data_IF_069706911199
#
_entry.id   IF_069706911199
#
_cell.length_a   1.000
_cell.length_b   1.000
_cell.length_c   1.000
_cell.angle_alpha   90.00
_cell.angle_beta   90.00
_cell.angle_gamma   90.00
#
_symmetry.space_group_name_H-M   'P 1'
#
loop_
_entity.id
_entity.type
_entity.pdbx_description
1 polymer ?
#
# COMPACT_ATOMS: atom_id res chain seq x y z
N UNK A 1 12.59 6.75 14.25
CA UNK A 1 11.55 6.93 13.29
C UNK A 1 10.48 6.39 14.22
N UNK A 2 9.58 6.91 15.33
CA UNK A 2 8.74 6.63 15.82
C UNK A 2 7.91 5.71 15.38
N UNK A 3 7.95 4.39 15.76
CA UNK A 3 6.71 3.22 14.64
C UNK A 3 5.24 3.95 15.36
N UNK A 4 4.60 4.65 14.05
CA UNK A 4 3.01 4.75 13.97
C UNK A 4 2.44 3.47 13.94
N UNK A 5 1.83 3.35 15.51
CA UNK A 5 1.26 2.44 15.99
C UNK A 5 -0.34 2.34 15.55
N UNK A 6 -1.02 1.64 14.74
CA UNK A 6 -2.30 1.90 14.35
C UNK A 6 -3.08 0.75 14.95
N UNK A 7 -3.92 1.57 15.96
CA UNK A 7 -4.82 0.49 16.68
C UNK A 7 -6.04 0.37 15.94
N UNK A 8 -6.67 1.46 15.09
CA UNK A 8 -8.07 1.05 14.54
C UNK A 8 -7.31 1.48 12.75
N UNK A 9 -8.16 0.78 11.89
CA UNK A 9 -7.86 1.28 10.65
C UNK A 9 -8.56 2.39 10.16
N UNK A 10 -7.41 2.85 9.16
CA UNK A 10 -7.79 4.32 8.58
C UNK A 10 -9.37 4.91 8.39
N UNK A 11 -9.51 6.01 8.74
CA UNK A 11 -10.82 6.71 7.97
C UNK A 11 -10.73 6.55 6.00
N UNK A 12 -12.31 5.80 5.65
CA UNK A 12 -12.38 5.52 4.58
C UNK A 12 -13.11 6.71 3.73
N UNK A 13 -11.64 7.46 3.08
CA UNK A 13 -12.01 8.94 2.51
C UNK A 13 -11.49 8.29 1.06
N UNK A 14 -11.80 7.07 0.31
CA UNK A 14 -11.41 6.70 -0.95
C UNK A 14 -12.64 6.37 -1.71
N UNK A 15 -12.67 7.32 -2.91
CA UNK A 15 -13.47 6.66 -3.81
C UNK A 15 -13.41 5.64 -5.03
N UNK A 16 -14.12 4.56 -4.73
CA UNK A 16 -14.29 2.87 -4.96
C UNK A 16 -14.22 2.71 -6.63
N UNK A 17 -14.97 4.22 -7.38
CA UNK A 17 -15.12 3.94 -8.67
C UNK A 17 -13.99 5.27 -9.62
N UNK A 18 -13.20 5.44 -8.73
CA UNK A 18 -11.76 5.92 -9.26
C UNK A 18 -10.30 4.55 -9.38
N UNK A 19 -9.91 4.92 -10.50
CA UNK A 19 -8.99 3.99 -10.64
C UNK A 19 -7.54 4.32 -9.70
N UNK A 20 -6.71 3.63 -8.92
CA UNK A 20 -5.65 3.98 -8.06
C UNK A 20 -4.58 3.17 -8.45
N UNK A 21 -3.27 3.94 -8.68
CA UNK A 21 -1.89 2.76 -8.84
C UNK A 21 -1.10 3.19 -7.50
N UNK A 22 -0.12 2.01 -6.67
CA UNK A 22 0.71 2.61 -6.35
C UNK A 22 2.32 1.86 -7.08
N UNK A 23 3.56 2.82 -7.04
CA UNK A 23 4.71 2.44 -7.37
C UNK A 23 5.02 2.27 -6.06
N UNK A 24 5.90 0.74 -5.82
CA UNK A 24 7.24 0.30 -4.92
C UNK A 24 8.47 0.63 -5.60
N UNK A 25 9.19 1.22 -5.21
CA UNK A 25 10.61 1.68 -5.54
C UNK A 25 11.48 0.47 -4.57
N UNK A 26 12.13 -0.28 -5.51
CA UNK A 26 13.28 -1.17 -5.15
C UNK A 26 14.63 -0.69 -4.47
N UNK A 27 15.49 -0.89 -3.78
CA UNK A 27 16.51 -0.49 -3.76
C UNK A 27 17.64 -0.25 -4.72
N UNK A 28 17.32 -1.28 -5.56
CA UNK A 28 18.19 -1.63 -6.96
C UNK A 28 17.49 -0.46 -8.13
N UNK A 29 16.23 0.55 -8.27
CA UNK A 29 16.23 1.50 -8.20
C UNK A 29 15.08 0.53 -9.44
N UNK A 30 14.85 -0.14 -9.29
CA UNK A 30 13.57 -0.96 -10.18
C UNK A 30 11.93 -0.50 -9.21
N UNK A 31 11.31 -0.18 -10.19
CA UNK A 31 9.90 0.16 -9.93
C UNK A 31 8.82 -1.45 -10.29
N UNK A 32 8.04 -1.08 -9.18
CA UNK A 32 6.64 -2.50 -9.83
C UNK A 32 5.58 -1.03 -9.74
N UNK A 33 4.78 -1.41 -10.56
CA UNK A 33 3.78 -0.54 -10.72
C UNK A 33 2.27 -1.37 -10.25
N UNK A 34 1.23 -1.40 -9.53
CA UNK A 34 0.47 -2.20 -9.10
C UNK A 34 -0.77 -1.89 -9.51
N UNK A 35 -1.84 -2.13 -10.16
CA UNK A 35 -2.96 -1.66 -10.00
C UNK A 35 -3.83 -1.97 -9.27
N UNK A 36 -4.57 -0.70 -8.29
CA UNK A 36 -5.74 -0.96 -7.32
C UNK A 36 -7.00 -1.16 -7.79
N UNK A 37 -7.61 -2.34 -7.45
CA UNK A 37 -8.88 -2.60 -7.36
C UNK A 37 -9.99 -2.48 -6.27
N UNK A 38 -9.98 -1.34 -6.54
CA UNK A 38 -11.04 -0.32 -5.87
C UNK A 38 -12.05 -0.48 -6.18
N UNK A 39 -13.06 -0.92 -6.65
CA UNK A 39 -13.84 -1.34 -6.90
C UNK A 39 -14.62 -2.63 -6.61
N UNK A 40 -13.64 -3.71 -6.81
CA UNK A 40 -13.49 -5.28 -5.97
C UNK A 40 -13.27 -5.27 -4.69
N UNK A 41 -12.32 -4.71 -3.90
CA UNK A 41 -11.87 -4.55 -2.66
C UNK A 41 -11.58 -2.81 -2.10
N UNK A 42 -12.68 -2.48 -1.80
CA UNK A 42 -12.55 -0.81 -1.64
C UNK A 42 -12.25 -0.98 -0.17
N UNK A 43 -12.38 -1.70 0.83
CA UNK A 43 -12.12 -1.42 2.15
C UNK A 43 -9.97 -1.77 2.07
N UNK A 44 -10.01 -2.46 1.29
CA UNK A 44 -8.64 -2.91 1.30
C UNK A 44 -7.76 -1.98 0.65
N UNK A 45 -8.07 -1.75 0.04
CA UNK A 45 -7.51 0.18 -1.15
C UNK A 45 -7.40 0.89 -0.62
N UNK A 46 -8.71 1.24 0.27
CA UNK A 46 -8.32 2.43 1.36
C UNK A 46 -7.33 2.36 2.24
N UNK A 47 -7.20 1.03 3.06
CA UNK A 47 -5.99 0.64 3.83
C UNK A 47 -4.72 0.95 2.97
N UNK A 48 -4.30 0.24 2.34
CA UNK A 48 -3.24 -0.22 1.56
C UNK A 48 -2.92 1.51 1.18
N UNK A 49 -3.72 2.59 0.59
CA UNK A 49 -3.28 3.59 0.22
C UNK A 49 -3.39 4.32 1.24
N UNK A 50 -3.70 4.86 2.01
CA UNK A 50 -3.43 5.29 3.46
C UNK A 50 -2.54 5.10 3.92
N UNK A 51 -1.98 3.73 4.31
CA UNK A 51 -1.03 3.47 4.81
C UNK A 51 0.56 3.38 3.91
N UNK A 52 0.43 3.25 2.99
CA UNK A 52 1.50 3.81 1.61
C UNK A 52 2.15 5.29 1.68
N UNK A 53 0.69 6.38 1.83
CA UNK A 53 0.90 7.78 2.18
C UNK A 53 1.53 8.08 3.22
N UNK A 54 1.29 7.21 4.61
CA UNK A 54 1.92 7.71 5.59
C UNK A 54 3.37 7.11 5.55
N UNK A 55 3.84 6.87 4.44
CA UNK A 55 4.99 5.96 4.42
C UNK A 55 5.32 5.16 5.41
N UNK A 56 4.34 4.23 5.53
CA UNK A 56 4.74 3.09 6.21
C UNK A 56 4.98 1.72 6.29
N UNK A 57 5.08 1.69 4.99
CA UNK A 57 6.01 0.77 3.75
C UNK A 57 7.18 1.20 3.48
N UNK A 58 7.85 2.66 3.84
CA UNK A 58 8.95 2.55 3.38
C UNK A 58 10.14 2.16 4.21
N UNK A 59 11.23 1.08 3.64
CA UNK A 59 12.25 0.88 3.94
C UNK A 59 12.00 -0.35 4.72
N UNK A 60 10.55 -1.25 4.99
CA UNK A 60 10.37 -2.56 5.17
C UNK A 60 10.84 -3.47 3.59
N UNK A 61 11.68 -4.70 4.11
CA UNK A 61 12.04 -5.68 3.17
C UNK A 61 11.12 -6.69 3.14
N UNK A 62 10.95 -7.32 1.95
CA UNK A 62 10.32 -8.77 1.50
C UNK A 62 10.56 -9.65 2.13
N UNK A 63 10.45 -10.04 3.24
CA UNK A 63 10.76 -11.28 4.86
C UNK A 63 10.39 -12.63 3.67
N UNK A 64 9.66 -12.62 2.97
CA UNK A 64 9.45 -14.15 2.95
C UNK A 64 9.18 -14.05 1.20
N UNK A 65 10.02 -14.92 0.92
CA UNK A 65 10.04 -15.38 -0.99
C UNK A 65 9.80 -16.38 -1.18
N UNK A 66 9.51 -16.61 -1.66
CA UNK A 66 8.52 -18.89 -1.96
C UNK A 66 8.64 -18.71 -4.07
N UNK A 67 10.03 -19.50 -4.27
CA UNK A 67 9.86 -19.98 -5.69
C UNK A 67 8.89 -20.47 -6.28
N UNK A 68 8.22 -19.80 -7.66
CA UNK A 68 6.95 -20.64 -8.03
C UNK A 68 7.07 -21.41 -9.36
#
# INVERSE_FOLDING_TARGET
MSAKTYSQPPEFNLDPEKSYKAIVEMDNGNKITIDLLSKEAPKTVNNFVSLARDGYYDGIMFHRVIPG
#
